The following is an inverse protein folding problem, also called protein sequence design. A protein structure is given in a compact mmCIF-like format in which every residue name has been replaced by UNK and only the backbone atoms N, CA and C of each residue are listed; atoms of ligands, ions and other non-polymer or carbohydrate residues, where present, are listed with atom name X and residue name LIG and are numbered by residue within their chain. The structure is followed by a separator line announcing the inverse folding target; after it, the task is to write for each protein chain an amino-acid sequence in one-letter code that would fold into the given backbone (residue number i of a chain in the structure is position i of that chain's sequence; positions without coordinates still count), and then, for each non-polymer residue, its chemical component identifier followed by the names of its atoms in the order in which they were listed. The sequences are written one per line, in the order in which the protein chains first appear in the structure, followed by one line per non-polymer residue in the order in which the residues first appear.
data_IF_764114463002
#
_entry.id   IF_764114463002
#
_cell.length_a   1.000
_cell.length_b   1.000
_cell.length_c   1.000
_cell.angle_alpha   90.00
_cell.angle_beta   90.00
_cell.angle_gamma   90.00
#
_symmetry.space_group_name_H-M   'P 1'
#
loop_
_entity.id
_entity.type
_entity.pdbx_description
1 polymer ?
#
# COMPACT_ATOMS: atom_id res chain seq x y z
N UNK A 1 -57.06 -28.38 4.38
CA UNK A 1 -56.95 -27.20 5.14
C UNK A 1 -56.33 -26.13 5.56
N UNK A 2 -57.43 -25.22 5.81
CA UNK A 2 -57.69 -23.99 5.44
C UNK A 2 -56.96 -23.02 4.83
N UNK A 3 -56.76 -22.48 3.81
CA UNK A 3 -55.80 -21.19 3.49
C UNK A 3 -55.97 -19.90 4.33
N UNK A 4 -55.18 -19.74 5.10
CA UNK A 4 -54.90 -18.38 5.64
C UNK A 4 -54.94 -17.32 5.10
N UNK A 5 -55.77 -16.68 4.09
CA UNK A 5 -56.35 -15.60 3.63
C UNK A 5 -56.19 -14.16 4.78
N UNK A 6 -55.61 -14.12 5.22
CA UNK A 6 -55.83 -12.32 6.29
C UNK A 6 -55.64 -11.23 5.26
N UNK A 7 -56.46 -10.60 5.36
CA UNK A 7 -57.00 -9.31 4.70
C UNK A 7 -55.97 -8.58 3.76
N UNK A 8 -56.47 -8.64 2.45
CA UNK A 8 -55.45 -7.97 1.71
C UNK A 8 -55.46 -6.18 1.75
N UNK A 9 -54.48 -6.25 2.68
CA UNK A 9 -53.77 -4.62 3.20
C UNK A 9 -53.85 -3.92 1.83
N UNK A 10 -54.40 -2.57 2.08
CA UNK A 10 -54.63 -2.15 0.72
C UNK A 10 -53.27 -1.58 0.28
N UNK A 11 -53.02 -1.45 -1.18
CA UNK A 11 -52.07 -0.49 -1.32
C UNK A 11 -52.47 1.12 -1.84
N UNK A 12 -51.80 1.82 -1.03
CA UNK A 12 -51.94 3.18 -1.35
C UNK A 12 -50.97 4.28 -2.00
N UNK A 13 -51.02 5.10 -2.21
CA UNK A 13 -50.10 5.81 -2.87
C UNK A 13 -50.18 7.14 -1.67
N UNK A 14 -48.47 7.54 -1.14
CA UNK A 14 -48.93 8.54 0.02
C UNK A 14 -47.64 9.34 -1.06
N UNK A 15 -47.93 10.82 -0.89
CA UNK A 15 -46.64 11.55 -1.21
C UNK A 15 -44.91 11.66 0.12
N UNK A 16 -44.34 11.59 -0.65
CA UNK A 16 -43.23 11.21 0.17
C UNK A 16 -43.03 12.29 1.88
N UNK A 17 -43.61 13.68 1.31
CA UNK A 17 -43.71 14.47 2.49
C UNK A 17 -44.47 14.61 3.57
N UNK A 18 -45.34 13.33 3.57
CA UNK A 18 -46.23 12.55 4.02
C UNK A 18 -45.94 11.56 5.51
N UNK A 19 -44.67 10.79 4.93
CA UNK A 19 -44.03 9.75 4.93
C UNK A 19 -43.14 10.32 6.10
N UNK A 20 -43.49 9.32 7.69
CA UNK A 20 -42.18 10.10 8.88
C UNK A 20 -41.81 8.52 9.57
N UNK A 21 -40.39 8.32 9.47
CA UNK A 21 -40.08 6.80 10.41
C UNK A 21 -40.99 6.89 11.60
N UNK A 22 -41.74 5.24 11.91
CA UNK A 22 -41.96 5.19 13.30
C UNK A 22 -40.88 4.93 14.51
N UNK A 23 -41.23 5.92 15.75
CA UNK A 23 -40.41 5.58 17.17
C UNK A 23 -40.33 4.11 16.86
N UNK A 24 -41.00 3.40 17.16
CA UNK A 24 -41.04 1.96 17.11
C UNK A 24 -39.87 0.99 16.34
N UNK A 25 -39.59 2.03 15.45
CA UNK A 25 -38.42 0.95 14.34
C UNK A 25 -37.18 0.86 15.22
N UNK A 26 -37.42 -0.62 15.46
CA UNK A 26 -36.51 -1.79 16.39
C UNK A 26 -34.67 -1.85 15.93
N UNK A 27 -34.70 -1.43 14.84
CA UNK A 27 -32.97 -1.64 13.75
C UNK A 27 -32.38 0.03 14.13
N UNK A 28 -31.87 -0.19 14.87
CA UNK A 28 -30.98 1.43 15.40
C UNK A 28 -29.72 0.86 14.46
N UNK A 29 -29.02 -0.11 14.71
CA UNK A 29 -27.47 -0.56 13.93
C UNK A 29 -27.43 -0.93 12.58
N UNK A 30 -27.07 0.01 11.91
CA UNK A 30 -26.29 -0.31 10.25
C UNK A 30 -27.33 0.80 8.98
N UNK A 31 -28.35 2.01 9.83
CA UNK A 31 -29.13 2.52 9.20
C UNK A 31 -28.71 3.42 7.93
N UNK A 32 -27.48 3.83 8.13
CA UNK A 32 -26.04 4.66 6.88
C UNK A 32 -25.55 3.81 5.87
N UNK A 33 -24.91 2.52 6.46
CA UNK A 33 -24.47 1.84 5.79
C UNK A 33 -25.30 1.08 4.24
N UNK A 34 -24.94 2.17 2.64
CA UNK A 34 -25.26 1.61 1.84
C UNK A 34 -26.51 2.18 1.14
N UNK A 35 -27.16 3.12 2.20
CA UNK A 35 -27.85 3.81 1.79
C UNK A 35 -28.11 4.69 0.00
N UNK A 36 -26.44 4.91 -0.31
CA UNK A 36 -26.69 5.44 -1.59
C UNK A 36 -26.41 4.51 -2.66
N UNK A 37 -26.37 3.02 -2.56
CA UNK A 37 -26.69 1.89 -3.06
C UNK A 37 -28.18 1.94 -3.57
N UNK A 38 -29.04 1.87 -2.17
CA UNK A 38 -30.17 1.72 -2.09
C UNK A 38 -30.86 2.73 -3.16
N UNK A 39 -30.20 3.94 -2.78
CA UNK A 39 -31.11 5.11 -3.42
C UNK A 39 -31.29 4.89 -4.81
N UNK A 40 -29.65 4.19 -5.64
CA UNK A 40 -29.38 3.73 -6.95
C UNK A 40 -30.06 2.83 -7.64
N UNK A 41 -30.63 2.08 -6.46
CA UNK A 41 -31.45 0.98 -6.59
C UNK A 41 -33.16 1.44 -7.23
N UNK A 42 -33.45 1.95 -6.34
CA UNK A 42 -34.66 2.41 -6.19
C UNK A 42 -35.03 3.12 -7.73
N UNK A 43 -33.87 4.21 -7.60
CA UNK A 43 -33.71 5.26 -8.86
C UNK A 43 -33.67 4.38 -9.85
N UNK A 44 -33.01 3.19 -10.31
CA UNK A 44 -32.62 2.47 -11.31
C UNK A 44 -34.24 1.07 -11.86
N UNK A 45 -34.76 0.72 -10.89
CA UNK A 45 -36.03 -0.20 -10.65
C UNK A 45 -36.94 0.22 -9.54
N UNK A 46 -37.20 0.99 -9.63
CA UNK A 46 -38.12 1.86 -8.64
C UNK A 46 -38.48 1.17 -7.37
N UNK A 47 -39.60 1.54 -6.83
CA UNK A 47 -39.34 1.09 -5.37
C UNK A 47 -40.13 -0.56 -5.26
N UNK A 48 -39.29 -1.61 -5.36
CA UNK A 48 -39.86 -2.95 -6.10
C UNK A 48 -40.27 -3.60 -4.88
N UNK A 49 -40.10 -2.93 -3.24
CA UNK A 49 -40.56 -3.40 -1.95
C UNK A 49 -41.36 -2.41 -1.11
N UNK A 50 -42.92 -2.37 -1.05
CA UNK A 50 -43.43 -1.02 -0.81
C UNK A 50 -43.24 -0.70 0.77
N UNK A 51 -43.59 0.20 0.94
CA UNK A 51 -43.09 0.62 2.56
C UNK A 51 -44.69 0.49 3.23
N UNK A 52 -44.09 -0.55 4.84
CA UNK A 52 -45.38 -1.17 5.47
C UNK A 52 -45.59 0.64 6.14
N UNK A 53 -47.02 1.04 6.46
CA UNK A 53 -47.54 2.03 7.08
C UNK A 53 -48.59 2.42 8.06
N UNK A 54 -48.49 2.83 8.79
CA UNK A 54 -50.02 3.54 9.63
C UNK A 54 -50.11 4.74 9.42
N UNK A 55 -51.27 5.05 9.89
CA UNK A 55 -51.96 6.43 9.90
C UNK A 55 -51.16 6.85 11.01
N UNK A 56 -51.21 8.37 10.89
CA UNK A 56 -50.79 8.87 12.43
C UNK A 56 -51.70 9.74 13.53
N UNK A 57 -52.32 8.84 14.48
CA UNK A 57 -53.44 9.42 15.04
C UNK A 57 -53.23 10.74 15.43
N UNK A 58 -53.74 11.88 15.96
CA UNK A 58 -53.47 12.58 16.99
C UNK A 58 -53.74 12.31 18.00
N UNK A 59 -53.39 13.39 19.27
CA UNK A 59 -54.04 13.04 20.71
C UNK A 59 -55.70 12.92 20.59
N UNK A 60 -56.54 13.15 20.04
CA UNK A 60 -58.04 13.51 20.37
C UNK A 60 -58.29 12.56 19.08
N UNK A 61 -57.73 11.35 19.03
CA UNK A 61 -58.15 10.08 18.29
C UNK A 61 -58.79 10.53 16.62
N UNK A 62 -58.33 11.75 15.93
CA UNK A 62 -58.52 12.08 14.70
C UNK A 62 -57.14 11.56 13.81
N UNK A 63 -57.39 11.34 12.78
CA UNK A 63 -56.24 11.24 11.16
C UNK A 63 -54.99 12.49 11.28
N UNK A 64 -54.14 12.75 11.20
CA UNK A 64 -53.58 13.98 10.75
C UNK A 64 -53.56 13.95 9.78
N UNK A 65 -53.11 13.19 8.62
CA UNK A 65 -52.91 13.28 7.01
C UNK A 65 -51.45 12.68 6.65
N UNK A 66 -51.37 12.55 8.17
CA UNK A 66 -49.58 11.82 7.89
C UNK A 66 -49.28 10.45 8.16
N UNK A 67 -48.80 8.96 8.07
CA UNK A 67 -48.08 8.13 8.06
C UNK A 67 -47.02 7.81 8.54
N UNK A 68 -47.02 7.09 9.55
CA UNK A 68 -45.37 6.47 10.15
C UNK A 68 -45.09 4.77 9.46
N UNK A 69 -43.94 5.12 9.02
CA UNK A 69 -43.13 3.85 8.36
C UNK A 69 -43.05 2.83 9.62
N UNK A 70 -43.43 1.95 9.17
CA UNK A 70 -43.41 1.05 10.56
C UNK A 70 -42.27 0.03 9.80
N UNK A 71 -42.01 -0.98 8.86
CA UNK A 71 -41.22 -1.13 7.55
C UNK A 71 -40.97 -1.32 6.85
N UNK A 72 -39.19 -1.18 6.48
CA UNK A 72 -38.94 0.27 5.32
C UNK A 72 -37.63 0.82 5.28
N UNK A 73 -37.65 1.17 6.66
CA UNK A 73 -37.01 2.13 7.63
C UNK A 73 -35.28 2.91 6.10
N UNK A 74 -34.98 2.31 5.75
CA UNK A 74 -33.68 2.41 5.00
C UNK A 74 -34.38 2.68 3.74
N UNK A 75 -35.23 2.34 3.31
CA UNK A 75 -35.91 2.46 2.08
C UNK A 75 -36.75 4.24 1.80
N UNK A 76 -37.27 4.39 3.03
CA UNK A 76 -37.34 5.84 3.53
C UNK A 76 -36.48 6.74 2.89
N UNK A 77 -35.48 6.41 3.91
CA UNK A 77 -34.09 7.50 3.58
C UNK A 77 -33.48 7.57 2.59
N UNK A 78 -33.61 6.15 1.71
CA UNK A 78 -33.12 6.76 0.55
C UNK A 78 -34.00 7.49 -0.46
N UNK A 79 -34.92 7.26 -0.08
CA UNK A 79 -36.21 8.05 -1.09
C UNK A 79 -35.81 9.36 -0.63
N UNK A 80 -35.73 9.57 0.64
CA UNK A 80 -35.54 10.95 0.92
C UNK A 80 -34.12 11.74 0.32
N UNK A 81 -32.90 11.11 0.66
CA UNK A 81 -31.85 11.42 -0.12
C UNK A 81 -31.76 11.53 -1.42
N UNK A 82 -32.62 10.54 -2.35
CA UNK A 82 -33.00 10.85 -3.56
C UNK A 82 -33.36 12.28 -3.91
N UNK A 83 -34.19 12.48 -2.96
CA UNK A 83 -35.46 13.86 -3.10
C UNK A 83 -34.54 15.18 -2.91
N UNK A 84 -33.65 14.84 -1.89
CA UNK A 84 -32.35 16.15 -1.44
C UNK A 84 -31.64 15.82 -2.90
N UNK A 85 -30.99 15.15 -3.30
CA UNK A 85 -30.54 15.31 -4.65
C UNK A 85 -31.22 15.79 -5.85
N UNK A 86 -32.41 16.35 -5.17
CA UNK A 86 -33.41 16.40 -7.11
C UNK A 86 -33.64 15.68 -7.99
N UNK A 87 -33.53 14.40 -7.69
CA UNK A 87 -33.61 13.07 -8.42
C UNK A 87 -35.16 12.52 -8.18
N UNK A 88 -36.04 13.28 -7.22
CA UNK A 88 -36.79 12.81 -7.03
C UNK A 88 -37.74 14.19 -6.49
N UNK A 89 -39.09 14.27 -7.06
CA UNK A 89 -39.87 15.42 -6.18
C UNK A 89 -39.96 15.18 -4.95
N UNK A 90 -39.94 15.89 -3.82
CA UNK A 90 -40.36 15.82 -2.85
C UNK A 90 -41.57 15.81 -2.26
N UNK A 91 -42.56 15.73 -2.99
CA UNK A 91 -44.03 15.18 -3.34
C UNK A 91 -44.21 13.51 -3.82
N UNK A 92 -43.48 13.26 -4.48
CA UNK A 92 -43.41 12.18 -5.33
C UNK A 92 -44.11 11.49 -4.97
N UNK A 93 -44.93 10.40 -5.33
CA UNK A 93 -45.97 9.71 -5.11
C UNK A 93 -45.71 7.86 -4.59
N UNK A 94 -45.45 7.89 -3.34
CA UNK A 94 -44.71 6.24 -2.98
C UNK A 94 -46.04 5.40 -2.55
N UNK A 95 -45.55 4.05 -3.40
CA UNK A 95 -46.57 3.13 -3.11
C UNK A 95 -46.60 2.49 -2.05
N UNK A 96 -47.28 2.30 -0.99
CA UNK A 96 -47.35 2.05 0.39
C UNK A 96 -48.72 0.72 0.96
N UNK A 97 -47.91 0.30 1.35
CA UNK A 97 -49.39 -1.14 2.28
C UNK A 97 -49.64 -0.35 3.46
N UNK A 98 -50.84 -0.18 3.98
CA UNK A 98 -51.29 -0.06 5.35
C UNK A 98 -51.49 -1.26 5.99
N UNK A 99 -51.45 -0.51 7.24
CA UNK A 99 -51.43 -1.81 8.31
C UNK A 99 -51.75 -1.42 9.50
N UNK A 100 -52.92 -2.50 10.12
CA UNK A 100 -53.58 -1.87 11.39
C UNK A 100 -52.65 -2.14 12.71
N UNK A 101 -52.98 -1.16 13.51
CA UNK A 101 -52.00 -1.34 14.94
C UNK A 101 -51.79 -2.89 15.39
N UNK A 102 -53.02 -3.90 15.95
CA UNK A 102 -52.57 -4.74 16.07
C UNK A 102 -51.22 -5.98 15.44
N UNK A 103 -50.84 -5.58 13.75
CA UNK A 103 -50.43 -6.76 13.54
C UNK A 103 -48.72 -5.98 12.57
N UNK A 104 -49.16 -4.95 13.31
CA UNK A 104 -47.71 -3.98 12.80
C UNK A 104 -46.02 -4.43 13.17
N UNK A 105 -46.02 -4.73 14.51
CA UNK A 105 -44.67 -5.04 15.67
C UNK A 105 -44.80 -7.01 15.08
N UNK A 106 -45.56 -7.33 15.16
CA UNK A 106 -45.35 -8.75 14.71
C UNK A 106 -44.93 -9.25 13.27
N UNK A 107 -45.76 -8.15 12.07
CA UNK A 107 -45.43 -8.58 10.58
C UNK A 107 -44.24 -7.76 10.55
N UNK A 108 -43.67 -6.83 11.28
CA UNK A 108 -41.85 -6.29 10.99
C UNK A 108 -41.11 -7.02 11.65
N UNK A 109 -41.73 -7.81 12.53
CA UNK A 109 -40.37 -8.42 13.16
C UNK A 109 -40.53 -10.03 11.96
N UNK A 110 -42.15 -10.62 12.03
CA UNK A 110 -41.91 -11.79 10.58
C UNK A 110 -41.39 -11.44 9.11
N UNK A 111 -41.79 -10.23 9.01
CA UNK A 111 -40.67 -9.85 7.62
C UNK A 111 -39.05 -9.86 7.93
N UNK A 112 -38.65 -9.19 8.65
CA UNK A 112 -37.22 -9.14 8.72
C UNK A 112 -36.80 -10.87 9.25
N UNK A 113 -37.08 -11.95 10.30
CA UNK A 113 -37.08 -13.00 10.75
C UNK A 113 -36.86 -14.14 9.71
N UNK A 114 -38.19 -14.23 8.56
CA UNK A 114 -38.19 -14.94 7.55
C UNK A 114 -37.68 -14.84 6.36
N UNK A 115 -37.10 -13.38 6.06
CA UNK A 115 -36.21 -13.28 4.80
C UNK A 115 -34.19 -14.12 4.99
N UNK A 116 -34.54 -14.81 4.46
CA UNK A 116 -33.32 -15.58 3.82
C UNK A 116 -32.86 -15.06 3.16
N UNK A 117 -31.54 -14.58 3.75
CA UNK A 117 -30.83 -14.02 2.51
C UNK A 117 -30.37 -14.73 1.71
N UNK A 118 -30.39 -14.23 0.45
CA UNK A 118 -29.64 -14.86 -0.84
C UNK A 118 -28.25 -15.06 -0.43
N UNK A 119 -27.55 -16.40 -0.84
CA UNK A 119 -26.19 -17.14 -0.57
C UNK A 119 -25.46 -16.04 -1.66
N UNK A 120 -24.37 -15.42 -1.45
CA UNK A 120 -23.53 -14.54 -1.81
C UNK A 120 -23.04 -15.63 -2.74
N UNK A 121 -22.93 -16.72 -3.39
CA UNK A 121 -22.72 -17.17 -4.86
C UNK A 121 -23.93 -16.98 -5.40
N UNK A 122 -24.95 -16.82 -5.14
CA UNK A 122 -26.32 -16.85 -6.40
C UNK A 122 -25.60 -15.34 -6.88
N UNK A 123 -25.64 -14.16 -5.97
CA UNK A 123 -25.32 -12.82 -6.61
C UNK A 123 -23.72 -13.15 -7.73
N UNK A 124 -23.22 -13.61 -7.18
CA UNK A 124 -21.91 -13.74 -8.28
C UNK A 124 -22.51 -14.51 -9.28
N UNK A 125 -23.33 -15.68 -9.69
CA UNK A 125 -23.68 -16.16 -10.98
C UNK A 125 -25.34 -15.08 -11.60
N UNK A 126 -25.56 -14.46 -10.83
CA UNK A 126 -26.64 -13.32 -11.38
C UNK A 126 -25.56 -11.95 -11.86
N UNK A 127 -24.64 -11.35 -11.67
CA UNK A 127 -23.48 -10.85 -12.04
C UNK A 127 -23.40 -11.47 -13.24
N UNK A 128 -22.67 -12.31 -13.40
CA UNK A 128 -21.71 -13.27 -14.33
C UNK A 128 -22.87 -13.65 -15.65
N UNK A 129 -24.13 -13.44 -15.05
CA UNK A 129 -25.67 -13.55 -16.20
C UNK A 129 -25.19 -12.75 -17.15
N UNK A 130 -25.65 -11.06 -16.22
CA UNK A 130 -25.75 -10.02 -17.17
C UNK A 130 -24.62 -9.86 -18.04
N UNK A 131 -23.27 -9.98 -17.61
CA UNK A 131 -22.18 -9.49 -18.24
C UNK A 131 -22.45 -10.84 -19.54
N UNK A 132 -22.61 -12.08 -19.34
CA UNK A 132 -22.98 -12.84 -20.16
C UNK A 132 -24.05 -12.40 -22.04
N UNK A 133 -24.98 -11.21 -20.85
CA UNK A 133 -26.07 -11.30 -21.60
C UNK A 133 -25.34 -9.58 -22.55
N UNK A 134 -24.48 -9.18 -22.24
CA UNK A 134 -23.49 -8.21 -23.07
C UNK A 134 -23.32 -7.20 -22.39
N UNK A 135 -23.88 -6.94 -20.82
CA UNK A 135 -24.31 -5.86 -20.25
C UNK A 135 -22.53 -5.45 -19.67
N UNK A 136 -21.66 -4.05 -19.62
CA UNK A 136 -20.61 -3.86 -19.04
C UNK A 136 -20.55 -3.89 -17.61
N UNK A 137 -19.72 -3.94 -16.88
CA UNK A 137 -19.20 -3.56 -15.83
C UNK A 137 -20.03 -2.57 -15.17
N UNK A 138 -19.59 -1.03 -15.89
CA UNK A 138 -20.12 -0.13 -15.53
C UNK A 138 -21.64 0.22 -15.72
N UNK A 139 -21.88 -0.07 -16.64
CA UNK A 139 -23.89 -0.47 -17.08
C UNK A 139 -24.31 -1.20 -15.23
N UNK A 140 -24.14 -2.30 -15.17
CA UNK A 140 -24.02 -3.33 -13.87
C UNK A 140 -23.72 -2.69 -12.52
N UNK A 141 -22.78 -1.65 -12.66
CA UNK A 141 -22.28 -0.94 -11.73
C UNK A 141 -23.70 0.05 -11.61
N UNK A 142 -23.75 0.89 -12.25
CA UNK A 142 -24.89 1.94 -12.34
C UNK A 142 -26.13 1.32 -11.70
N UNK A 143 -26.86 0.07 -12.53
CA UNK A 143 -27.72 -0.38 -12.48
C UNK A 143 -28.17 -0.90 -10.85
N UNK A 144 -26.94 -1.35 -10.71
CA UNK A 144 -27.23 -2.34 -8.89
C UNK A 144 -27.21 -1.06 -7.91
N UNK A 145 -26.10 -0.23 -8.25
CA UNK A 145 -25.81 1.16 -7.42
C UNK A 145 -24.45 1.10 -6.63
N UNK A 146 -23.73 -0.27 -7.19
CA UNK A 146 -22.14 -0.35 -6.50
C UNK A 146 -21.16 0.24 -7.56
N UNK A 147 -20.06 -0.39 -6.84
CA UNK A 147 -18.76 0.67 -7.25
C UNK A 147 -18.71 -0.99 -8.61
N UNK A 148 -17.49 -0.32 -9.65
CA UNK A 148 -17.21 -0.88 -10.82
C UNK A 148 -16.43 -2.07 -10.40
N UNK A 149 -15.42 -1.26 -9.44
CA UNK A 149 -14.62 -2.75 -8.84
C UNK A 149 -15.47 -3.48 -8.01
N UNK A 150 -16.67 -3.39 -7.39
CA UNK A 150 -17.12 -4.65 -6.83
C UNK A 150 -17.92 -5.19 -7.80
N UNK A 151 -18.48 -4.83 -8.83
CA UNK A 151 -18.82 -5.93 -9.77
C UNK A 151 -17.72 -6.88 -10.58
N UNK A 152 -16.97 -6.04 -10.94
CA UNK A 152 -15.12 -6.81 -11.21
C UNK A 152 -15.27 -7.81 -10.46
N UNK A 153 -15.13 -8.04 -8.92
CA UNK A 153 -14.80 -9.02 -7.91
C UNK A 153 -15.70 -9.82 -7.88
N UNK A 154 -17.15 -9.30 -7.70
CA UNK A 154 -18.32 -10.67 -8.24
C UNK A 154 -18.08 -11.53 -9.33
N UNK A 155 -17.29 -10.84 -10.70
CA UNK A 155 -17.39 -11.47 -11.82
C UNK A 155 -16.19 -12.38 -11.70
N UNK A 156 -15.44 -12.21 -10.83
CA UNK A 156 -13.97 -13.05 -10.51
C UNK A 156 -14.29 -13.90 -9.99
N UNK A 157 -15.10 -13.82 -8.57
CA UNK A 157 -15.60 -14.60 -7.65
C UNK A 157 -16.65 -15.64 -8.64
N UNK A 158 -17.12 -15.18 -9.60
CA UNK A 158 -18.26 -16.11 -10.61
C UNK A 158 -17.34 -16.80 -11.67
N UNK A 159 -16.50 -16.42 -11.32
CA UNK A 159 -15.32 -17.40 -12.64
C UNK A 159 -14.73 -18.37 -11.89
N UNK A 160 -14.61 -18.24 -10.73
CA UNK A 160 -13.74 -19.82 -9.39
C UNK A 160 -14.42 -20.59 -10.09
N UNK A 161 -13.89 -22.06 -10.02
CA UNK A 161 -13.91 -23.20 -10.66
C UNK A 161 -15.02 -23.99 -10.02
N UNK A 162 -15.67 -24.79 -10.70
CA UNK A 162 -17.41 -25.10 -10.39
C UNK A 162 -17.21 -25.97 -8.63
N UNK A 163 -16.42 -27.06 -8.79
CA UNK A 163 -15.78 -27.61 -7.80
C UNK A 163 -15.38 -27.12 -6.74
N UNK A 164 -14.93 -25.99 -6.33
CA UNK A 164 -14.58 -25.31 -5.14
C UNK A 164 -16.04 -24.27 -4.76
N UNK A 165 -16.80 -23.92 -5.88
CA UNK A 165 -17.94 -23.45 -5.45
C UNK A 165 -19.32 -23.95 -5.39
N UNK A 166 -18.91 -25.08 -5.39
CA UNK A 166 -20.07 -26.39 -4.73
C UNK A 166 -19.60 -26.64 -3.55
N UNK A 167 -18.26 -26.85 -3.10
CA UNK A 167 -18.07 -26.92 -1.50
C UNK A 167 -18.61 -25.66 -0.72
N UNK A 168 -18.25 -24.27 -1.61
CA UNK A 168 -18.64 -22.77 -0.64
C UNK A 168 -20.20 -22.77 -0.60
N UNK A 169 -21.53 -23.69 -1.45
CA UNK A 169 -22.26 -23.48 -1.39
C UNK A 169 -23.03 -24.51 -0.23
N UNK A 170 -22.01 -25.91 -0.12
CA UNK A 170 -22.43 -26.79 1.01
C UNK A 170 -22.27 -26.10 2.17
N UNK A 171 -21.28 -25.53 2.51
CA UNK A 171 -20.89 -24.43 3.95
C UNK A 171 -19.24 -25.09 4.04
N UNK A 172 -18.80 -26.04 3.43
CA UNK A 172 -17.56 -26.62 3.41
C UNK A 172 -16.33 -25.36 3.07
N UNK A 173 -16.77 -24.20 2.60
CA UNK A 173 -15.67 -23.06 2.37
C UNK A 173 -16.32 -21.49 3.29
N UNK A 174 -15.09 -21.22 3.76
CA UNK A 174 -15.63 -19.57 3.85
C UNK A 174 -15.20 -18.68 2.42
N UNK A 175 -16.16 -17.62 2.41
CA UNK A 175 -15.90 -16.87 1.39
C UNK A 175 -14.49 -15.74 1.24
N UNK A 176 -14.25 -15.95 2.43
CA UNK A 176 -12.40 -15.45 2.45
C UNK A 176 -11.21 -16.41 1.17
N UNK A 177 -11.81 -18.04 2.04
CA UNK A 177 -11.53 -19.46 1.14
C UNK A 177 -11.83 -19.22 -0.16
N UNK A 178 -13.11 -18.59 -1.14
CA UNK A 178 -13.22 -18.64 -2.46
C UNK A 178 -12.28 -17.28 -2.73
N UNK A 179 -12.66 -16.28 -1.85
CA UNK A 179 -11.74 -14.82 -2.94
C UNK A 179 -10.68 -15.15 -2.85
N UNK A 180 -9.77 -16.20 -1.96
CA UNK A 180 -8.23 -16.14 -2.00
C UNK A 180 -7.82 -17.12 -3.27
N UNK A 181 -8.68 -18.21 -3.92
CA UNK A 181 -9.16 -18.70 -5.25
C UNK A 181 -8.82 -17.98 -6.43
N UNK A 182 -10.02 -16.76 -6.25
CA UNK A 182 -10.18 -15.54 -7.42
C UNK A 182 -9.12 -14.80 -7.45
N UNK A 183 -7.56 -14.78 -6.68
CA UNK A 183 -6.61 -14.16 -6.92
C UNK A 183 -6.12 -14.56 -8.79
N UNK A 184 -6.33 -15.53 -9.62
CA UNK A 184 -6.40 -16.04 -10.67
C UNK A 184 -7.55 -16.81 -11.17
N UNK A 185 -7.22 -16.08 -12.72
CA UNK A 185 -8.39 -16.98 -13.35
C UNK A 185 -8.18 -18.06 -14.34
N UNK A 186 -7.20 -18.71 -13.67
CA UNK A 186 -6.53 -20.11 -14.41
C UNK A 186 -7.41 -21.24 -13.71
N UNK A 187 -8.34 -21.59 -13.87
CA UNK A 187 -9.33 -22.96 -13.20
C UNK A 187 -8.62 -24.02 -13.06
N UNK A 188 -7.67 -24.45 -13.78
CA UNK A 188 -6.49 -25.66 -13.42
C UNK A 188 -5.49 -25.23 -12.36
N UNK A 189 -5.31 -24.24 -12.08
CA UNK A 189 -4.72 -23.67 -10.78
C UNK A 189 -5.17 -23.66 -10.10
N UNK A 190 -6.58 -23.21 -9.79
CA UNK A 190 -7.29 -23.39 -8.63
C UNK A 190 -7.93 -24.60 -8.35
N UNK A 191 -8.06 -26.06 -9.38
CA UNK A 191 -8.22 -27.36 -9.17
C UNK A 191 -7.35 -28.03 -8.81
N UNK A 192 -5.66 -27.82 -8.93
CA UNK A 192 -5.01 -28.29 -8.64
C UNK A 192 -4.50 -27.96 -6.81
N UNK A 193 -4.47 -26.42 -6.59
CA UNK A 193 -4.45 -26.06 -4.98
C UNK A 193 -5.61 -26.53 -4.14
N UNK A 194 -7.01 -27.00 -4.82
CA UNK A 194 -8.01 -27.19 -4.05
C UNK A 194 -7.57 -28.79 -3.73
N UNK A 195 -7.28 -29.65 -4.73
CA UNK A 195 -6.80 -30.72 -4.24
C UNK A 195 -5.80 -31.15 -3.62
N UNK A 196 -4.21 -30.48 -3.66
CA UNK A 196 -3.06 -30.02 -2.74
C UNK A 196 -3.85 -29.67 -1.16
N UNK A 197 -4.74 -29.25 -1.37
CA UNK A 197 -5.31 -28.72 0.21
C UNK A 197 -6.51 -29.20 0.55
N UNK A 198 -6.66 -30.44 0.08
CA UNK A 198 -7.60 -31.98 0.31
C UNK A 198 -9.23 -30.63 0.63
N UNK A 199 -9.30 -29.74 -0.13
CA UNK A 199 -10.40 -29.22 0.58
C UNK A 199 -10.61 -28.32 1.43
N UNK A 200 -9.42 -27.65 2.65
CA UNK A 200 -9.40 -27.19 3.71
C UNK A 200 -8.30 -26.57 4.34
N UNK A 201 -7.90 -25.48 2.61
CA UNK A 201 -6.85 -25.36 2.88
C UNK A 201 -6.87 -23.55 3.57
N UNK A 202 -5.89 -22.68 4.09
CA UNK A 202 -6.06 -21.57 4.68
C UNK A 202 -5.96 -20.54 3.70
N UNK A 203 -7.09 -19.69 3.39
CA UNK A 203 -6.89 -18.40 2.91
C UNK A 203 -5.37 -17.61 2.01
N UNK A 204 -4.55 -17.83 3.31
CA UNK A 204 -2.93 -18.16 3.18
C UNK A 204 -2.35 -18.51 2.54
N UNK A 205 -2.30 -19.43 2.48
CA UNK A 205 -1.70 -20.87 2.13
C UNK A 205 -2.49 -21.29 0.54
N UNK A 206 -3.77 -20.67 0.19
CA UNK A 206 -3.77 -21.28 -1.16
C UNK A 206 -3.52 -20.10 -1.51
N UNK A 207 -3.69 -18.61 -1.37
CA UNK A 207 -2.72 -17.55 -2.40
C UNK A 207 -1.39 -17.93 -2.67
N UNK A 208 -0.72 -18.01 -1.46
CA UNK A 208 0.30 -18.52 -1.67
C UNK A 208 1.04 -19.39 -2.83
N UNK A 209 0.44 -20.52 -2.85
CA UNK A 209 0.67 -21.64 -3.71
C UNK A 209 -0.26 -21.02 -5.10
N UNK A 210 -0.82 -20.19 -5.04
CA UNK A 210 -1.97 -19.84 -6.64
C UNK A 210 -0.76 -18.76 -7.14
N UNK A 211 0.21 -18.03 -6.28
CA UNK A 211 0.87 -16.84 -6.86
C UNK A 211 2.34 -17.58 -6.71
N UNK A 212 2.83 -18.93 -6.69
CA UNK A 212 4.01 -19.56 -6.70
C UNK A 212 4.76 -19.40 -8.27
N UNK A 213 5.98 -18.58 -7.67
CA UNK A 213 6.94 -18.88 -9.07
C UNK A 213 6.30 -17.40 -9.66
N UNK A 214 5.34 -16.69 -8.90
CA UNK A 214 5.12 -15.53 -10.05
C UNK A 214 6.13 -14.16 -8.87
N UNK A 215 6.03 -12.88 -9.27
CA UNK A 215 7.07 -11.96 -8.93
C UNK A 215 5.93 -10.95 -8.37
N UNK A 216 5.67 -10.70 -7.06
CA UNK A 216 5.55 -9.29 -6.76
C UNK A 216 5.10 -8.18 -7.49
N UNK A 217 4.31 -7.32 -7.56
CA UNK A 217 4.91 -5.78 -8.29
C UNK A 217 6.11 -4.72 -7.26
N UNK A 218 5.96 -5.31 -5.60
CA UNK A 218 6.30 -4.42 -5.09
C UNK A 218 8.39 -4.51 -5.32
N UNK A 219 8.14 -5.63 -5.91
CA UNK A 219 9.88 -6.57 -5.72
C UNK A 219 10.98 -5.49 -6.49
N UNK A 220 12.10 -5.14 -6.21
CA UNK A 220 12.54 -3.79 -6.15
C UNK A 220 13.25 -4.53 -8.08
N UNK A 221 13.14 -5.12 -8.60
CA UNK A 221 13.41 -5.80 -9.91
C UNK A 221 12.09 -5.40 -10.87
N UNK A 222 10.99 -5.55 -10.55
CA UNK A 222 10.02 -4.92 -11.82
C UNK A 222 10.07 -3.28 -11.52
N UNK A 223 10.28 -2.62 -10.24
CA UNK A 223 10.54 -1.37 -10.20
C UNK A 223 12.04 -0.76 -11.06
N UNK A 224 13.23 -1.49 -11.18
CA UNK A 224 13.77 -1.52 -11.76
C UNK A 224 13.84 -1.63 -13.31
N UNK A 225 13.00 -2.56 -13.45
CA UNK A 225 12.71 -2.30 -15.16
C UNK A 225 11.89 -1.95 -15.58
N UNK A 226 10.50 -1.59 -14.66
CA UNK A 226 9.63 -0.63 -15.08
C UNK A 226 8.35 -1.35 -15.85
N UNK A 227 7.38 -0.88 -15.21
CA UNK A 227 6.06 -1.91 -15.85
C UNK A 227 5.98 -1.88 -17.11
N UNK A 228 5.95 -0.43 -17.45
CA UNK A 228 6.03 -0.22 -18.90
C UNK A 228 6.86 -1.18 -19.95
N UNK A 229 8.37 -0.81 -19.53
CA UNK A 229 8.72 -1.37 -20.42
C UNK A 229 8.86 -2.98 -20.27
N UNK A 230 8.29 -3.77 -19.34
CA UNK A 230 7.62 -5.33 -18.91
C UNK A 230 6.46 -5.13 -19.80
N UNK A 231 5.88 -4.83 -20.09
CA UNK A 231 4.29 -4.87 -20.94
C UNK A 231 4.40 -4.42 -22.62
N UNK A 232 5.47 -3.64 -22.84
CA UNK A 232 5.86 -3.46 -24.09
C UNK A 232 6.91 -4.92 -24.45
N UNK A 233 7.59 -5.64 -23.75
CA UNK A 233 8.38 -6.56 -23.84
C UNK A 233 6.57 -8.09 -23.97
N UNK A 234 5.77 -7.19 -23.93
CA UNK A 234 4.85 -8.82 -23.97
C UNK A 234 4.43 -9.11 -22.46
N UNK A 235 5.02 -8.62 -21.42
CA UNK A 235 4.88 -9.14 -19.84
C UNK A 235 3.63 -9.23 -19.64
N UNK A 236 2.65 -9.84 -19.22
CA UNK A 236 1.71 -10.64 -18.50
C UNK A 236 1.46 -9.73 -16.87
N UNK A 237 0.56 -8.84 -16.63
CA UNK A 237 0.70 -8.15 -15.35
C UNK A 237 -0.79 -8.51 -14.93
N UNK A 238 -0.84 -9.23 -13.56
CA UNK A 238 -2.01 -9.72 -13.11
C UNK A 238 -2.15 -9.01 -11.74
N UNK A 239 -3.65 -8.43 -11.82
CA UNK A 239 -3.51 -7.36 -10.53
C UNK A 239 -4.87 -8.64 -9.80
N UNK A 240 -4.45 -7.91 -8.39
CA UNK A 240 -5.48 -9.01 -7.24
C UNK A 240 -6.30 -7.60 -7.23
N UNK A 241 -7.60 -8.31 -7.53
CA UNK A 241 -8.87 -7.39 -7.42
C UNK A 241 -9.27 -7.23 -5.99
N UNK A 242 -8.89 -8.03 -5.14
CA UNK A 242 -9.10 -8.40 -3.38
C UNK A 242 -8.22 -7.81 -2.64
N UNK A 243 -7.22 -7.60 -3.04
CA UNK A 243 -5.98 -7.04 -2.07
C UNK A 243 -5.48 -5.45 -2.85
N UNK A 244 -5.85 -4.38 -1.94
CA UNK A 244 -5.47 -3.00 -2.54
C UNK A 244 -4.12 -2.77 -2.35
N UNK A 245 -3.95 -2.93 -0.70
CA UNK A 245 -2.96 -2.15 0.28
C UNK A 245 -1.57 -2.28 -0.17
N UNK A 246 -1.17 -3.76 -0.69
CA UNK A 246 0.35 -3.97 -1.17
C UNK A 246 0.58 -3.62 -2.37
N UNK A 247 -0.16 -3.22 -3.29
CA UNK A 247 0.28 -3.05 -4.58
C UNK A 247 -0.19 -3.93 -5.80
N UNK A 248 -1.20 -4.81 -4.76
CA UNK A 248 -1.99 -5.63 -5.30
C UNK A 248 -1.98 -6.19 -6.62
N UNK A 249 -0.38 -7.11 -7.13
CA UNK A 249 -0.42 -7.94 -8.48
C UNK A 249 0.58 -8.37 -8.45
N UNK A 250 1.03 -9.17 -9.44
CA UNK A 250 2.29 -9.86 -9.70
C UNK A 250 2.24 -10.02 -11.39
N UNK A 251 3.50 -10.41 -11.61
CA UNK A 251 4.23 -10.68 -12.97
C UNK A 251 4.26 -11.83 -13.42
N UNK A 252 3.56 -12.75 -14.47
CA UNK A 252 3.55 -13.81 -14.48
C UNK A 252 4.43 -14.66 -15.40
N UNK A 253 5.61 -13.82 -16.05
CA UNK A 253 6.87 -14.36 -16.38
C UNK A 253 8.05 -13.66 -15.90
N UNK A 254 8.60 -14.38 -15.12
CA UNK A 254 9.91 -14.07 -14.70
C UNK A 254 10.91 -13.99 -15.23
N UNK A 255 11.13 -15.08 -16.29
CA UNK A 255 12.24 -15.33 -17.60
C UNK A 255 12.35 -13.77 -17.98
N UNK A 256 11.18 -12.97 -18.53
CA UNK A 256 10.88 -12.33 -19.37
C UNK A 256 11.39 -10.49 -18.23
N UNK A 257 11.24 -10.82 -17.01
CA UNK A 257 11.59 -10.03 -15.92
C UNK A 257 13.12 -9.79 -15.60
N UNK A 258 13.86 -11.06 -15.53
CA UNK A 258 15.19 -11.30 -15.55
C UNK A 258 15.93 -10.76 -16.87
N UNK A 259 15.56 -11.37 -18.39
CA UNK A 259 16.19 -10.97 -19.61
C UNK A 259 16.44 -9.22 -19.86
N UNK A 260 15.16 -8.31 -19.06
CA UNK A 260 14.95 -7.01 -18.84
C UNK A 260 15.88 -6.16 -18.24
N UNK A 261 16.33 -7.00 -16.83
CA UNK A 261 17.04 -6.50 -16.15
C UNK A 261 18.48 -6.60 -16.35
N UNK A 262 18.54 -7.98 -16.87
CA UNK A 262 20.16 -8.08 -17.62
C UNK A 262 20.42 -7.29 -18.78
N UNK A 263 19.32 -7.12 -19.66
CA UNK A 263 19.80 -6.04 -20.63
C UNK A 263 20.14 -4.73 -20.49
N UNK A 264 19.33 -4.04 -19.29
CA UNK A 264 19.98 -2.96 -18.31
C UNK A 264 21.00 -2.62 -17.91
N UNK A 265 21.59 -3.96 -17.26
CA UNK A 265 22.75 -3.64 -16.66
C UNK A 265 23.57 -4.21 -17.48
N UNK A 266 23.49 -5.18 -19.22
CA UNK A 266 24.42 -5.23 -19.54
C UNK A 266 24.74 -3.71 -20.61
N UNK A 267 23.54 -3.14 -20.49
CA UNK A 267 23.72 -1.60 -21.00
C UNK A 267 24.42 -0.43 -20.22
N UNK A 268 24.31 -0.83 -19.09
CA UNK A 268 25.40 -0.01 -17.98
C UNK A 268 26.50 -0.28 -17.88
N UNK A 269 26.73 -1.91 -18.15
CA UNK A 269 28.37 -2.17 -18.34
C UNK A 269 28.94 -1.59 -19.60
N UNK A 270 28.28 -1.85 -20.24
CA UNK A 270 28.93 -1.21 -21.87
C UNK A 270 29.48 0.21 -21.61
N UNK A 271 28.88 1.07 -20.96
CA UNK A 271 28.54 2.39 -20.56
C UNK A 271 30.12 2.56 -20.02
N UNK A 272 30.28 1.88 -19.17
CA UNK A 272 31.64 1.53 -17.74
C UNK A 272 32.61 1.26 -18.64
N UNK A 273 32.54 0.16 -19.35
CA UNK A 273 33.80 -0.28 -20.00
C UNK A 273 34.29 0.67 -21.04
N UNK A 274 33.26 1.40 -21.82
CA UNK A 274 33.86 2.42 -22.78
C UNK A 274 34.71 3.44 -21.85
N UNK A 275 34.40 3.68 -20.16
CA UNK A 275 35.62 4.97 -19.60
C UNK A 275 36.97 3.88 -19.49
N UNK A 276 37.54 2.75 -19.92
CA UNK A 276 38.39 1.86 -20.37
C UNK A 276 39.25 0.91 -19.19
N UNK A 277 38.14 1.24 -17.80
CA UNK A 277 38.49 0.00 -16.40
C UNK A 277 38.93 -0.98 -17.19
N UNK A 278 40.03 -2.04 -16.82
CA UNK A 278 40.59 -2.99 -16.35
C UNK A 278 39.63 -4.32 -16.89
N UNK A 279 38.78 -3.95 -15.90
CA UNK A 279 37.74 -5.44 -16.13
C UNK A 279 35.86 -4.50 -15.83
N UNK A 280 35.41 -5.23 -16.07
CA UNK A 280 33.99 -4.51 -15.22
C UNK A 280 33.11 -5.73 -15.43
N UNK A 281 32.73 -6.20 -13.98
CA UNK A 281 31.95 -6.76 -13.46
C UNK A 281 30.46 -6.63 -13.19
N UNK A 282 29.53 -7.34 -14.07
CA UNK A 282 27.86 -7.55 -14.00
C UNK A 282 27.77 -8.66 -13.10
N UNK A 283 27.01 -7.70 -11.54
CA UNK A 283 26.56 -9.13 -10.91
C UNK A 283 24.93 -8.31 -10.68
N UNK A 284 24.06 -9.34 -10.09
CA UNK A 284 22.58 -9.33 -9.85
C UNK A 284 22.83 -8.70 -8.23
N UNK A 285 23.36 -8.98 -7.44
CA UNK A 285 23.60 -8.45 -6.26
C UNK A 285 25.26 -7.61 -5.99
N UNK A 286 25.12 -6.65 -5.51
CA UNK A 286 26.28 -5.86 -4.73
C UNK A 286 26.58 -6.69 -3.75
N UNK A 287 27.76 -7.73 -4.72
CA UNK A 287 29.11 -8.46 -3.64
C UNK A 287 29.37 -7.94 -2.32
N UNK A 288 29.26 -7.31 -1.49
CA UNK A 288 29.63 -6.75 -0.07
C UNK A 288 30.75 -7.14 0.27
N UNK A 289 30.88 -8.57 0.66
CA UNK A 289 31.85 -9.39 1.09
C UNK A 289 33.26 -9.10 0.61
N UNK A 290 33.10 -9.40 -0.81
CA UNK A 290 34.39 -9.31 -1.58
C UNK A 290 35.14 -8.38 -2.11
N UNK A 291 34.27 -6.97 -2.12
CA UNK A 291 34.30 -6.28 -2.38
C UNK A 291 35.35 -5.26 -1.70
N UNK A 292 34.81 -5.57 -0.14
CA UNK A 292 35.06 -4.51 0.84
C UNK A 292 36.47 -5.03 1.43
N UNK A 293 36.88 -5.88 0.52
CA UNK A 293 38.64 -6.65 1.49
C UNK A 293 39.55 -6.01 0.14
N UNK A 294 38.78 -5.74 -1.02
CA UNK A 294 39.53 -5.35 -2.43
C UNK A 294 40.17 -4.23 -2.03
N UNK A 295 41.53 -3.82 -2.23
CA UNK A 295 42.02 -2.36 -2.68
C UNK A 295 41.60 -1.37 -3.50
N UNK A 296 41.22 -0.38 -2.84
CA UNK A 296 40.88 0.97 -3.51
C UNK A 296 41.40 1.78 -4.55
N UNK A 297 41.76 2.00 -5.42
CA UNK A 297 42.08 3.18 -6.42
C UNK A 297 41.11 4.63 -6.41
N UNK A 298 41.26 5.78 -6.16
CA UNK A 298 40.35 7.18 -5.59
C UNK A 298 40.66 7.88 -6.76
N UNK A 299 39.48 8.60 -7.22
CA UNK A 299 39.82 9.54 -8.22
C UNK A 299 40.48 10.69 -7.58
N UNK A 300 41.23 11.72 -8.14
CA UNK A 300 42.19 12.68 -8.54
C UNK A 300 41.22 14.01 -8.30
N UNK A 301 40.91 14.94 -7.33
CA UNK A 301 40.38 16.03 -7.93
C UNK A 301 41.54 16.68 -8.78
N UNK A 302 40.32 17.24 -9.69
CA UNK A 302 41.28 17.88 -11.00
C UNK A 302 41.28 19.81 -10.34
N UNK A 303 42.32 20.32 -10.00
CA UNK A 303 42.41 21.31 -9.62
C UNK A 303 41.78 22.65 -10.54
N UNK A 304 41.14 23.69 -9.63
CA UNK A 304 40.14 24.21 -10.03
C UNK A 304 40.98 24.95 -11.38
N UNK A 305 40.53 25.51 -12.36
CA UNK A 305 41.45 26.68 -13.18
C UNK A 305 41.10 27.59 -12.75
N UNK A 306 42.54 28.73 -13.57
CA UNK A 306 42.31 30.02 -12.88
C UNK A 306 40.96 30.70 -13.00
N UNK A 307 40.10 30.81 -14.20
CA UNK A 307 38.76 31.00 -13.95
C UNK A 307 38.13 31.07 -13.19
N UNK A 308 37.97 29.50 -12.28
CA UNK A 308 37.36 28.89 -11.59
C UNK A 308 37.67 29.44 -10.67
N UNK A 309 38.98 29.56 -10.09
CA UNK A 309 39.31 30.48 -8.48
C UNK A 309 39.28 31.74 -8.79
N UNK A 310 39.54 32.60 -9.48
CA UNK A 310 39.03 33.84 -9.92
C UNK A 310 37.31 33.92 -9.28
N UNK A 311 36.63 32.73 -9.80
CA UNK A 311 34.74 33.29 -9.87
C UNK A 311 34.88 32.60 -8.47
N UNK A 312 35.32 31.71 -7.55
CA UNK A 312 35.21 31.32 -6.72
C UNK A 312 35.61 32.32 -5.55
N UNK A 313 37.24 33.15 -5.41
CA UNK A 313 37.38 34.15 -4.48
C UNK A 313 36.29 35.31 -4.71
N UNK A 314 35.89 36.07 -6.33
CA UNK A 314 34.65 36.92 -6.16
C UNK A 314 33.42 36.51 -5.57
N UNK A 315 32.90 35.20 -5.46
CA UNK A 315 31.90 34.78 -5.20
C UNK A 315 31.72 34.87 -2.95
N UNK A 316 33.04 34.72 -2.68
CA UNK A 316 33.54 34.85 -1.36
C UNK A 316 33.57 36.03 -0.90
N UNK A 317 34.40 36.92 -1.58
CA UNK A 317 34.05 38.62 -1.15
C UNK A 317 32.99 39.25 -1.44
N UNK A 318 31.91 39.13 -2.62
CA UNK A 318 30.38 39.06 -2.09
C UNK A 318 29.93 38.72 -1.62
N UNK A 319 30.11 37.28 -0.80
CA UNK A 319 29.22 36.56 0.04
C UNK A 319 29.94 37.05 1.42
N UNK A 320 30.78 37.95 1.22
CA UNK A 320 31.45 38.79 3.13
C UNK A 320 31.29 40.10 3.02
N UNK A 321 30.57 40.56 1.96
CA UNK A 321 30.35 41.77 1.63
C UNK A 321 29.12 42.25 2.05
N UNK A 322 28.11 40.85 1.62
CA UNK A 322 26.49 40.85 2.14
C UNK A 322 26.63 40.62 3.18
N UNK A 323 26.87 39.63 4.01
CA UNK A 323 26.85 38.89 5.53
C UNK A 323 27.42 40.72 6.34
N UNK A 324 28.49 41.40 5.86
CA UNK A 324 28.56 42.35 6.78
C UNK A 324 27.77 43.63 6.81
N UNK A 325 26.84 43.76 5.65
CA UNK A 325 25.84 44.75 6.02
C UNK A 325 23.85 44.39 5.89
N UNK A 326 24.39 42.80 5.98
CA UNK A 326 22.83 42.03 6.13
C UNK A 326 22.85 41.78 7.67
N UNK A 327 23.79 42.06 8.39
CA UNK A 327 23.87 41.29 9.99
C UNK A 327 23.62 40.25 10.17
N UNK A 328 23.56 39.53 11.39
CA UNK A 328 23.44 37.76 11.38
C UNK A 328 22.13 37.43 10.64
N UNK A 329 20.96 37.89 10.48
CA UNK A 329 20.36 37.80 9.67
C UNK A 329 18.95 38.53 8.63
N UNK A 330 19.89 38.46 7.48
CA UNK A 330 19.79 39.15 6.53
C UNK A 330 18.18 38.55 5.62
N UNK A 331 17.01 39.36 5.77
CA UNK A 331 16.05 38.92 4.93
C UNK A 331 16.07 39.71 3.22
N UNK A 332 15.03 39.23 2.82
CA UNK A 332 14.75 39.38 1.67
C UNK A 332 15.72 38.93 0.44
N UNK A 333 16.29 40.04 -0.98
CA UNK A 333 17.44 39.67 -1.84
C UNK A 333 18.19 39.75 -1.20
N UNK A 334 18.89 39.72 -0.31
CA UNK A 334 20.17 39.49 0.40
C UNK A 334 20.36 37.93 0.81
N UNK A 335 19.19 37.53 1.04
CA UNK A 335 19.01 36.06 1.80
C UNK A 335 19.31 35.33 0.70
N UNK A 336 18.31 35.44 -0.87
CA UNK A 336 18.22 34.74 -1.73
C UNK A 336 19.81 34.84 -2.28
N UNK A 337 20.02 35.83 -2.49
CA UNK A 337 22.01 35.98 -2.95
C UNK A 337 22.26 35.43 -2.39
N UNK A 338 22.63 35.28 -0.98
CA UNK A 338 23.84 34.80 -0.30
C UNK A 338 23.37 32.83 -0.31
N UNK A 339 22.17 32.47 -0.48
CA UNK A 339 22.09 30.97 -0.45
C UNK A 339 22.03 30.53 -2.37
N UNK A 340 22.02 31.92 -3.12
CA UNK A 340 22.69 31.41 -4.58
C UNK A 340 24.20 31.43 -4.60
N UNK A 341 24.87 32.18 -4.00
CA UNK A 341 26.46 32.11 -3.70
C UNK A 341 27.14 30.77 -3.04
N UNK A 342 26.48 31.08 -2.14
CA UNK A 342 26.50 29.41 -1.45
C UNK A 342 26.69 27.65 -2.56
N UNK A 343 25.31 27.93 -3.06
CA UNK A 343 25.27 26.83 -4.31
C UNK A 343 26.25 27.28 -5.10
N UNK A 344 26.88 27.92 -5.60
CA UNK A 344 27.83 28.02 -7.03
C UNK A 344 29.16 27.82 -6.22
N UNK A 345 29.45 28.14 -4.58
CA UNK A 345 30.95 28.03 -4.06
C UNK A 345 30.61 26.65 -3.88
N UNK A 346 29.47 25.70 -3.62
CA UNK A 346 29.56 24.28 -3.00
C UNK A 346 29.58 23.66 -4.79
N UNK A 347 29.20 24.43 -5.36
CA UNK A 347 29.62 23.42 -6.70
C UNK A 347 30.41 23.58 -7.28
N UNK A 348 31.35 24.79 -7.21
CA UNK A 348 33.15 25.19 -7.64
C UNK A 348 33.95 23.95 -6.56
N UNK A 349 33.28 24.02 -5.22
CA UNK A 349 34.26 22.98 -4.33
C UNK A 349 34.25 21.38 -4.76
N UNK A 350 32.98 21.18 -5.02
CA UNK A 350 32.79 20.09 -5.18
C UNK A 350 33.72 19.42 -6.27
N UNK A 351 33.79 19.96 -7.17
CA UNK A 351 34.98 20.13 -8.52
C UNK A 351 34.91 19.06 -9.29
N UNK A 352 35.88 18.87 -10.54
CA UNK A 352 35.83 17.70 -11.28
C UNK A 352 36.79 16.43 -10.59
N UNK A 353 36.28 15.19 -11.12
CA UNK A 353 36.90 14.44 -10.30
C UNK A 353 37.50 13.42 -11.71
N UNK A 354 39.10 13.30 -11.39
CA UNK A 354 39.39 12.35 -12.48
C UNK A 354 39.92 10.58 -11.72
N UNK A 355 39.80 9.71 -12.96
CA UNK A 355 40.38 8.47 -12.51
C UNK A 355 41.81 9.16 -13.33
N UNK A 356 42.94 8.64 -12.77
CA UNK A 356 44.41 8.58 -13.19
C UNK A 356 44.60 7.30 -14.62
N UNK A 357 45.25 7.79 -15.27
CA UNK A 357 45.25 6.66 -16.68
C UNK A 357 45.89 5.28 -15.63
N UNK A 358 46.29 5.43 -14.46
CA UNK A 358 47.43 4.19 -13.71
C UNK A 358 45.91 3.29 -13.37
N UNK A 359 45.52 4.26 -12.41
CA UNK A 359 43.98 3.46 -12.23
C UNK A 359 43.41 2.77 -12.91
N UNK A 360 42.96 3.19 -14.03
CA UNK A 360 41.88 2.62 -15.24
C UNK A 360 42.71 1.48 -15.35
N UNK A 361 44.59 1.27 -15.88
CA UNK A 361 44.81 0.36 -16.15
C UNK A 361 44.73 -0.51 -15.00
N UNK A 362 44.96 -0.70 -13.59
CA UNK A 362 45.03 -1.80 -13.16
C UNK A 362 43.49 -2.18 -11.70
N UNK A 363 42.76 -1.27 -11.68
CA UNK A 363 41.14 -1.15 -11.10
C UNK A 363 40.32 -1.33 -12.18
N UNK A 364 39.03 -2.27 -11.76
CA UNK A 364 38.01 -2.44 -12.70
C UNK A 364 36.65 -1.28 -12.00
N UNK A 365 35.42 -2.15 -12.35
CA UNK A 365 34.45 -1.58 -11.74
C UNK A 365 33.18 -2.67 -11.99
N UNK A 366 32.32 -2.37 -10.52
CA UNK A 366 31.37 -3.39 -10.51
C UNK A 366 29.80 -2.54 -10.60
N UNK A 367 29.51 -3.66 -11.88
CA UNK A 367 27.50 -2.95 -12.20
C UNK A 367 26.69 -4.02 -11.55
N UNK A 368 26.05 -3.32 -10.61
CA UNK A 368 24.73 -4.33 -9.84
C UNK A 368 23.38 -3.32 -9.80
N UNK A 369 22.69 -4.59 -9.19
CA UNK A 369 20.88 -3.63 -9.02
C UNK A 369 21.34 -3.21 -7.59
N UNK A 370 20.96 -1.58 -7.48
CA UNK A 370 20.10 -0.62 -6.62
C UNK A 370 19.48 -1.90 -5.32
N UNK A 371 19.84 -2.09 -4.37
CA UNK A 371 19.27 -2.87 -3.24
C UNK A 371 17.44 -2.09 -2.73
N UNK A 372 17.32 -0.47 -3.12
CA UNK A 372 16.64 0.40 -2.87
C UNK A 372 15.34 0.05 -3.99
N UNK A 373 15.92 -0.32 -5.51
CA UNK A 373 15.29 -0.48 -6.61
C UNK A 373 15.40 1.15 -7.67
N UNK A 374 16.47 1.57 -7.47
CA UNK A 374 16.22 3.06 -7.77
C UNK A 374 16.54 2.77 -8.72
N UNK A 375 17.20 1.95 -9.28
CA UNK A 375 18.13 1.49 -10.70
C UNK A 375 19.21 0.68 -10.56
N UNK A 376 20.04 1.06 -11.86
CA UNK A 376 21.50 0.61 -11.30
C UNK A 376 22.61 1.53 -11.05
N UNK A 377 23.54 0.24 -10.04
CA UNK A 377 24.55 0.97 -9.26
C UNK A 377 25.92 0.47 -9.79
N UNK A 378 26.68 1.69 -10.17
CA UNK A 378 27.82 1.39 -10.25
C UNK A 378 28.89 1.68 -9.65
N UNK A 379 29.89 0.87 -9.19
CA UNK A 379 30.91 1.38 -8.33
C UNK A 379 32.29 1.27 -9.18
N UNK A 380 33.13 1.88 -9.05
CA UNK A 380 34.76 1.72 -9.98
C UNK A 380 35.64 2.31 -8.70
N UNK A 381 37.11 1.86 -9.25
CA UNK A 381 38.16 1.56 -8.57
C UNK A 381 38.55 0.29 -7.56
N UNK A 382 37.83 -0.83 -7.84
CA UNK A 382 38.85 -2.18 -7.18
C UNK A 382 39.89 -2.49 -8.16
N UNK A 383 40.59 -2.98 -6.96
CA UNK A 383 41.85 -3.85 -7.47
C UNK A 383 41.40 -5.20 -6.91
N UNK A 384 41.97 -5.93 -8.03
CA UNK A 384 41.95 -7.22 -7.88
C UNK A 384 43.09 -7.34 -7.33
N UNK A 385 43.83 -8.55 -6.55
CA UNK A 385 45.21 -9.00 -5.77
C UNK A 385 45.92 -9.40 -7.15
N UNK A 386 45.58 -10.43 -7.91
CA UNK A 386 45.76 -10.69 -9.03
C UNK A 386 46.81 -9.32 -10.13
N UNK A 387 46.25 -8.60 -9.88
CA UNK A 387 46.66 -7.10 -11.06
C UNK A 387 47.38 -6.08 -10.14
N UNK A 388 47.64 -6.81 -9.07
CA UNK A 388 49.18 -5.83 -8.32
C UNK A 388 50.32 -5.82 -9.07
N UNK A 389 51.05 -5.10 -9.01
CA UNK A 389 52.03 -4.92 -9.23
C UNK A 389 52.84 -5.88 -8.32
N UNK A 390 53.55 -7.07 -8.22
CA UNK A 390 54.84 -7.97 -7.53
C UNK A 390 55.00 -6.56 -6.45
N UNK A 391 55.55 -6.92 -4.99
CA UNK A 391 55.96 -6.05 -4.37
C UNK A 391 57.04 -6.08 -4.68
N UNK A 392 58.05 -4.73 -4.51
CA UNK A 392 59.77 -5.00 -4.77
C UNK A 392 60.16 -5.94 -4.00
N UNK A 393 60.96 -6.87 -4.53
CA UNK A 393 61.74 -7.73 -3.67
C UNK A 393 62.39 -6.61 -3.22
N UNK A 394 62.95 -6.58 -1.65
CA UNK A 394 63.40 -6.46 -0.37
C UNK A 394 64.88 -7.08 -0.79
N UNK A 395 65.69 -6.23 -1.74
CA UNK A 395 66.80 -6.88 -2.20
C UNK A 395 68.21 -6.09 -1.50
N UNK A 396 67.52 -6.84 0.23
CA UNK A 396 69.14 -6.33 1.26
C UNK A 396 69.98 -8.18 1.28
N UNK A 397 70.72 -8.33 0.45
CA UNK A 397 71.25 -9.19 0.82
C UNK A 397 73.02 -7.81 -0.43
N UNK A 398 73.67 -7.09 1.25
CA UNK A 398 74.60 -7.22 0.77
C UNK A 398 75.66 -7.48 2.51
N UNK A 399 76.89 -8.36 2.72
CA UNK A 399 77.44 -8.57 3.39
C UNK A 399 78.13 -7.63 4.59
N UNK A 400 77.45 -7.74 5.85
CA UNK A 400 79.62 -7.86 6.54
C UNK A 400 79.22 -8.64 7.69
N UNK A 401 80.21 -9.66 7.37
CA UNK A 401 80.77 -10.89 8.62
C UNK A 401 81.55 -10.44 9.30
N UNK A 402 81.32 -10.76 11.23
CA UNK A 402 82.64 -10.63 11.61
C UNK A 402 82.23 -9.58 12.89
N UNK A 403 82.09 -10.31 14.07
CA UNK A 403 82.35 -11.48 14.80
C UNK A 403 82.42 -11.26 16.36
N UNK A 404 81.86 -12.05 17.36
CA UNK A 404 82.28 -12.38 18.47
C UNK A 404 81.85 -11.12 19.50
N UNK A 405 81.11 -11.73 20.89
CA UNK A 405 80.41 -12.28 21.72
C UNK A 405 80.24 -12.18 23.07
N UNK A 406 78.97 -13.37 23.57
CA UNK A 406 78.73 -12.09 24.92
C UNK A 406 77.55 -13.32 25.43
N UNK A 407 77.58 -14.29 25.85
CA UNK A 407 76.31 -14.74 26.10
C UNK A 407 75.38 -13.99 27.51
N UNK A 408 74.39 -14.68 27.88
CA UNK A 408 73.65 -14.66 29.05
C UNK A 408 72.37 -15.72 28.70
N UNK A 409 72.18 -16.64 29.72
CA UNK A 409 70.76 -17.12 29.50
C UNK A 409 69.59 -16.53 30.17
N UNK A 410 68.14 -16.49 29.52
CA UNK A 410 66.93 -16.59 29.61
C UNK A 410 66.53 -16.26 30.64
N UNK A 411 65.54 -15.34 30.87
CA UNK A 411 64.13 -15.22 31.55
C UNK A 411 63.35 -15.05 30.89
N UNK A 412 62.00 -16.61 30.85
CA UNK A 412 60.63 -16.20 30.65
C UNK A 412 60.04 -15.53 31.96
N UNK A 413 58.76 -14.79 31.65
CA UNK A 413 57.94 -14.93 32.36
C UNK A 413 56.63 -14.14 31.80
N UNK A 414 55.71 -15.11 31.54
CA UNK A 414 54.23 -14.51 31.12
C UNK A 414 53.82 -13.46 31.89
N UNK A 415 52.98 -12.28 31.12
CA UNK A 415 51.52 -11.83 31.43
C UNK A 415 51.08 -10.84 31.13
N UNK A 416 49.64 -10.77 30.31
CA UNK A 416 48.77 -9.52 29.79
C UNK A 416 49.34 -7.74 30.59
N UNK A 417 48.80 -7.23 29.61
CA UNK A 417 48.60 -5.52 29.35
C UNK A 417 47.93 -5.31 30.35
N UNK A 418 47.84 -3.94 31.24
CA UNK A 418 47.00 -3.47 31.92
C UNK A 418 46.67 -2.17 31.31
N UNK A 419 45.72 -1.92 31.93
CA UNK A 419 44.76 -0.80 31.50
C UNK A 419 45.16 0.62 32.37
N UNK A 420 44.79 1.44 31.77
CA UNK A 420 44.34 2.49 32.26
C UNK A 420 45.48 3.94 32.78
N UNK A 421 45.30 5.40 32.71
CA UNK A 421 44.06 6.14 32.69
C UNK A 421 44.62 7.41 32.46
N UNK A 422 43.83 8.24 31.88
CA UNK A 422 42.96 9.32 32.13
C UNK A 422 41.60 10.59 31.54
N UNK A 423 40.34 10.14 31.75
CA UNK A 423 39.33 11.16 31.76
C UNK A 423 39.57 12.70 31.47
N UNK A 424 38.23 13.19 31.05
CA UNK A 424 37.22 13.11 31.56
C UNK A 424 35.79 14.07 30.39
N UNK A 425 34.77 13.45 30.53
CA UNK A 425 33.92 13.40 29.77
C UNK A 425 33.08 14.34 29.44
N UNK A 426 32.27 15.08 28.42
CA UNK A 426 31.44 16.30 28.57
C UNK A 426 30.53 16.44 27.20
N UNK A 427 29.68 15.29 27.25
CA UNK A 427 28.12 15.22 26.00
C UNK A 427 28.46 15.77 24.89
N UNK A 428 27.88 14.90 23.85
CA UNK A 428 27.13 15.12 23.06
C UNK A 428 26.09 14.13 23.01
N UNK A 429 24.67 14.36 22.91
CA UNK A 429 23.63 13.49 23.37
C UNK A 429 22.79 12.69 21.72
N UNK A 430 22.82 11.62 21.57
CA UNK A 430 22.14 11.14 20.85
C UNK A 430 20.21 10.55 21.17
N UNK A 431 19.58 11.41 20.63
CA UNK A 431 18.54 11.04 20.75
C UNK A 431 18.16 9.59 19.89
N UNK A 432 17.75 8.51 20.63
CA UNK A 432 16.57 7.34 20.32
C UNK A 432 15.49 7.72 20.90
N UNK A 433 13.83 7.33 20.14
CA UNK A 433 12.89 6.88 21.17
C UNK A 433 12.53 5.58 21.36
N UNK A 434 12.18 5.81 22.66
CA UNK A 434 11.81 4.24 23.66
C UNK A 434 10.73 3.48 22.59
N UNK A 435 10.51 2.52 22.31
CA UNK A 435 9.20 1.45 23.10
C UNK A 435 8.82 1.33 24.35
N UNK A 436 7.11 1.18 24.04
CA UNK A 436 6.57 1.27 25.36
C UNK A 436 5.81 -0.11 25.35
N UNK A 437 5.75 -1.62 26.15
CA UNK A 437 4.51 -1.95 25.97
C UNK A 437 4.67 -2.51 27.28
N UNK A 438 2.74 -2.50 27.30
CA UNK A 438 2.00 -3.55 28.81
C UNK A 438 2.34 -2.84 29.97
N UNK A 439 0.99 -2.93 30.75
CA UNK A 439 1.30 -2.88 32.46
C UNK A 439 -0.58 -2.40 33.17
N UNK A 440 -1.63 -3.10 33.05
CA UNK A 440 -2.90 -3.25 33.80
C UNK A 440 -2.26 -2.39 35.54
N UNK A 441 -3.79 -1.17 35.59
CA UNK A 441 -4.58 -1.21 36.97
C UNK A 441 -5.90 -0.91 36.37
N UNK A 442 -7.17 -1.47 36.92
CA UNK A 442 -8.05 -0.66 37.40
C UNK A 442 -8.55 -0.75 38.40
N UNK A 443 -8.88 0.44 38.81
CA UNK A 443 -10.50 0.69 39.61
C UNK A 443 -10.89 1.80 39.91
N UNK A 444 -12.17 2.09 40.15
CA UNK A 444 -13.17 3.00 40.54
C UNK A 444 -12.71 4.44 40.21
N UNK A 445 -13.88 5.30 39.75
CA UNK A 445 -14.59 6.41 40.62
C UNK A 445 -15.49 6.56 40.01
N UNK A 446 -16.82 6.59 41.09
CA UNK A 446 -18.60 6.22 40.94
C UNK A 446 -19.09 8.29 39.94
N UNK A 447 -19.36 8.02 39.14
CA UNK A 447 -20.59 9.36 39.11
C UNK A 447 -21.79 9.15 40.58
N UNK A 448 -21.77 11.04 40.49
CA UNK A 448 -23.59 11.13 41.31
C UNK A 448 -24.04 11.90 39.94
N UNK A 449 -25.09 11.54 39.90
CA UNK A 449 -26.42 12.83 39.22
C UNK A 449 -27.27 13.13 40.72
N UNK A 450 -27.44 14.13 40.72
CA UNK A 450 -29.17 14.14 40.69
C UNK A 450 -29.86 15.90 41.26
N UNK A 451 -30.29 16.43 40.60
CA UNK A 451 -31.64 16.96 40.98
C UNK A 451 -31.07 18.80 41.41
N UNK A 452 -31.52 19.45 41.16
CA UNK A 452 -32.20 20.63 41.19
C UNK A 452 -32.42 22.01 40.27
N UNK A 453 -33.69 22.17 39.69
CA UNK A 453 -34.90 22.99 39.89
C UNK A 453 -35.09 24.43 40.43
N UNK A 454 -35.60 25.56 39.17
CA UNK A 454 -36.11 26.08 39.64
C UNK A 454 -35.60 27.65 39.70
N UNK A 455 -36.48 28.30 38.84
CA UNK A 455 -36.79 30.12 38.43
C UNK A 455 -36.11 31.21 38.25
N UNK A 456 -36.91 32.29 37.55
CA UNK A 456 -36.85 33.07 37.38
C UNK A 456 -35.59 34.30 37.93
N UNK A 457 -35.22 34.66 37.02
CA UNK A 457 -36.14 35.75 36.34
C UNK A 457 -35.38 36.32 35.03
#
# INVERSE_FOLDING_TARGET
MTRNTGPAAATISVPLNRLHPAPENVRRTGAGEGLDELAASIRAHGLLQNLNVRREVGPRGGWTGRYFVIAGGRRLAALRRLAEAGRIGRTARIPCRVVEDDDATEASLAENVVRIAMHPADQFEAFAKLAGEGHSPERIARRFGVSVLTVRQRLRLAAVAPSIMKAYRAGDLTLEAVTAFAVTDDAAAQERVWRQTAGHGHPATIRRLLTEGRVPLTDRRVRIAGLAAYEMAGGLIERDLFNTEDGGGWISNPGLLDDLIQAKLDLAAEAVRAEGWRWVEVARDFPHDRLWRMRRARPEAVPLTEEQERRREALAEEYDAIAAEGGESPEGEAADRLEAIEAELAALEAGETRWPAEALALAGAVVSLDPWGEGVRVERGFIRDEDLPPEPADDDEADEAGGEGGDHERQNTDDEPPDCSTTTRTRCEAFTLPNHDGGRAADQFRAPGTSCAARMN
#
